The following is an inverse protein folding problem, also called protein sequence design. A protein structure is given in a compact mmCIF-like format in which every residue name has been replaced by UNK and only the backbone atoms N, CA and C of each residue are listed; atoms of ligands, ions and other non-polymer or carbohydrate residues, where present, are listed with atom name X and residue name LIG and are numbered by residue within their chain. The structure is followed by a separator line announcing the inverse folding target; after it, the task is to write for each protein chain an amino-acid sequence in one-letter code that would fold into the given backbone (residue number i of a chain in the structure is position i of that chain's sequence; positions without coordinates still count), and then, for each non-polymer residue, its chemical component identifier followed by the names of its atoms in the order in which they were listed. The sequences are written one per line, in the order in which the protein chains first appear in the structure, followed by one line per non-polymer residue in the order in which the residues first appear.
data_IF_779394135780
#
_entry.id   IF_779394135780
#
_cell.length_a   1.000
_cell.length_b   1.000
_cell.length_c   1.000
_cell.angle_alpha   90.00
_cell.angle_beta   90.00
_cell.angle_gamma   90.00
#
_symmetry.space_group_name_H-M   'P 1'
#
loop_
_entity.id
_entity.type
_entity.pdbx_description
1 polymer ?
#
# COMPACT_ATOMS: atom_id res chain seq x y z
N UNK A 1 -16.80 -25.49 28.58
CA UNK A 1 -17.16 -24.19 27.46
C UNK A 1 -16.06 -23.35 27.62
N UNK A 2 -14.80 -23.72 27.19
CA UNK A 2 -13.83 -22.43 27.70
C UNK A 2 -13.93 -21.39 26.66
N UNK A 3 -13.59 -20.06 27.61
CA UNK A 3 -13.98 -18.76 27.27
C UNK A 3 -13.09 -18.61 26.29
N UNK A 4 -13.28 -17.75 25.10
CA UNK A 4 -12.22 -17.60 24.06
C UNK A 4 -12.04 -16.17 24.86
N UNK A 5 -10.07 -16.35 24.95
CA UNK A 5 -9.51 -14.95 25.51
C UNK A 5 -9.95 -13.44 24.35
N UNK A 6 -10.67 -12.38 25.81
CA UNK A 6 -10.79 -11.26 25.00
C UNK A 6 -9.39 -10.55 24.38
N UNK A 7 -9.73 -10.26 22.81
CA UNK A 7 -8.68 -9.46 22.27
C UNK A 7 -8.26 -8.10 23.14
N UNK A 8 -6.85 -8.51 23.21
CA UNK A 8 -5.84 -7.25 24.27
C UNK A 8 -6.26 -5.92 23.74
N UNK A 9 -6.67 -5.29 25.04
CA UNK A 9 -6.81 -3.45 24.31
C UNK A 9 -5.54 -3.11 23.77
N UNK A 10 -6.31 -2.35 22.47
CA UNK A 10 -4.54 -1.65 22.43
C UNK A 10 -3.36 -1.17 23.49
N UNK A 11 -4.54 -0.55 24.09
CA UNK A 11 -3.44 0.68 25.58
C UNK A 11 -2.31 -0.53 26.19
N UNK A 12 -2.60 -1.79 25.77
CA UNK A 12 -1.32 -2.46 26.70
C UNK A 12 -0.41 -2.42 26.19
N UNK A 13 1.21 -2.19 27.39
CA UNK A 13 2.28 -2.02 26.55
C UNK A 13 2.58 -2.93 26.09
N UNK A 14 2.66 -4.26 26.44
CA UNK A 14 2.87 -5.32 25.25
C UNK A 14 2.29 -5.74 23.78
N UNK A 15 1.03 -4.63 23.86
CA UNK A 15 0.67 -4.00 22.58
C UNK A 15 1.26 -3.24 22.06
N UNK A 16 1.69 -2.08 22.40
CA UNK A 16 2.78 -1.63 22.26
C UNK A 16 3.83 -1.44 21.77
N UNK A 17 4.44 -2.67 22.01
CA UNK A 17 5.90 -3.07 22.14
C UNK A 17 5.79 -4.35 20.94
N UNK A 18 5.05 -4.99 20.43
CA UNK A 18 4.21 -6.01 19.41
C UNK A 18 4.25 -4.70 18.16
N UNK A 19 3.76 -3.84 17.89
CA UNK A 19 3.42 -2.64 16.89
C UNK A 19 5.12 -1.81 17.12
N UNK A 20 6.16 -1.35 17.64
CA UNK A 20 7.07 -1.00 17.81
C UNK A 20 7.57 -1.80 17.15
N UNK A 21 7.73 -3.20 17.06
CA UNK A 21 8.95 -3.99 16.67
C UNK A 21 8.70 -4.56 14.92
N UNK A 22 7.15 -4.61 15.35
CA UNK A 22 6.69 -4.77 13.54
C UNK A 22 7.02 -3.04 12.75
N UNK A 23 6.76 -2.27 13.29
CA UNK A 23 7.28 -0.94 12.50
C UNK A 23 8.91 -0.86 12.45
N UNK A 24 9.65 -1.56 12.91
CA UNK A 24 11.11 -1.65 13.01
C UNK A 24 10.98 -2.41 11.52
N UNK A 25 10.40 -2.75 10.77
CA UNK A 25 10.77 -3.86 9.52
C UNK A 25 10.38 -3.03 8.76
N UNK A 26 11.01 -2.59 7.31
CA UNK A 26 10.95 -2.31 6.46
C UNK A 26 9.86 -3.56 5.69
N UNK A 27 8.51 -3.06 4.86
CA UNK A 27 7.87 -4.26 4.36
C UNK A 27 8.42 -4.00 2.99
N UNK A 28 8.75 -4.80 2.80
CA UNK A 28 8.95 -5.74 1.15
C UNK A 28 8.08 -6.00 0.21
N UNK A 29 7.86 -5.71 -0.80
CA UNK A 29 6.81 -6.87 -1.72
C UNK A 29 7.51 -8.57 -1.48
N UNK A 30 5.95 -9.26 -1.23
CA UNK A 30 6.22 -10.92 -1.14
C UNK A 30 6.90 -11.12 -2.57
N UNK A 31 7.42 -12.74 -2.58
CA UNK A 31 8.62 -12.60 -3.48
C UNK A 31 7.40 -13.40 -4.42
N UNK A 32 6.50 -13.84 -3.91
CA UNK A 32 5.58 -14.46 -5.19
C UNK A 32 4.29 -13.29 -5.91
N UNK A 33 4.23 -12.20 -5.44
CA UNK A 33 4.04 -11.47 -5.99
C UNK A 33 5.26 -9.90 -6.15
N UNK A 34 6.12 -10.20 -7.22
CA UNK A 34 7.00 -9.28 -7.15
C UNK A 34 6.25 -7.70 -8.01
N UNK A 35 6.94 -6.88 -7.72
CA UNK A 35 6.62 -5.70 -9.03
C UNK A 35 7.53 -5.48 -9.64
N UNK A 36 6.58 -4.88 -11.05
CA UNK A 36 7.06 -4.07 -12.00
C UNK A 36 8.19 -2.79 -11.73
N UNK A 37 9.08 -3.20 -12.42
CA UNK A 37 10.62 -2.21 -12.48
C UNK A 37 10.30 -0.57 -12.29
N UNK A 38 9.02 -0.56 -12.84
CA UNK A 38 8.19 1.29 -12.42
C UNK A 38 7.30 1.41 -10.89
N UNK A 39 6.87 0.17 -10.86
CA UNK A 39 5.40 0.17 -9.52
C UNK A 39 6.46 0.10 -8.34
N UNK A 40 7.25 0.67 -8.12
CA UNK A 40 8.26 0.41 -6.66
C UNK A 40 7.82 1.92 -5.94
N UNK A 41 7.37 3.19 -6.63
CA UNK A 41 6.66 4.65 -6.09
C UNK A 41 5.62 4.10 -5.73
N UNK A 42 4.39 3.40 -6.36
CA UNK A 42 3.53 3.18 -5.90
C UNK A 42 3.03 2.42 -4.94
N UNK A 43 3.54 1.18 -5.07
CA UNK A 43 4.07 0.50 -3.59
C UNK A 43 4.17 1.00 -2.43
N UNK A 44 5.34 1.78 -2.51
CA UNK A 44 5.25 2.88 -1.15
C UNK A 44 4.70 3.64 -0.38
N UNK A 45 3.67 4.21 -1.49
CA UNK A 45 2.58 5.20 -1.26
C UNK A 45 1.27 4.28 -1.30
N UNK A 46 1.62 2.86 -1.08
CA UNK A 46 0.39 2.07 -0.80
C UNK A 46 0.56 1.26 1.01
N UNK A 47 2.06 1.05 1.03
CA UNK A 47 2.19 0.36 2.50
C UNK A 47 1.77 1.43 3.42
N UNK A 48 2.85 3.16 3.18
CA UNK A 48 2.73 4.18 4.22
C UNK A 48 0.84 4.22 4.31
N UNK A 49 0.68 3.62 3.79
CA UNK A 49 -1.35 3.95 3.96
C UNK A 49 -2.16 3.76 5.14
N UNK A 50 -1.51 2.66 5.91
CA UNK A 50 -1.75 1.96 7.28
C UNK A 50 -0.36 1.69 7.84
N UNK A 51 -0.65 1.45 9.21
CA UNK A 51 0.25 1.15 10.14
C UNK A 51 1.00 -0.22 9.51
N UNK A 52 2.47 -0.38 9.87
CA UNK A 52 2.96 -1.62 9.54
C UNK A 52 2.64 -2.64 9.81
N UNK A 53 2.20 -2.26 11.44
CA UNK A 53 1.58 -3.79 11.71
C UNK A 53 0.07 -4.41 11.62
N UNK A 54 -0.47 -3.71 10.51
CA UNK A 54 -1.54 -3.67 10.34
C UNK A 54 -1.82 -4.90 8.88
N UNK A 55 -0.71 -4.89 7.94
CA UNK A 55 -0.36 -5.10 6.89
C UNK A 55 -0.24 -7.21 7.12
N UNK A 56 -1.26 -7.74 6.42
CA UNK A 56 -1.17 -9.55 6.59
C UNK A 56 -0.48 -9.63 5.12
N UNK A 57 0.20 -11.16 4.96
CA UNK A 57 0.78 -11.39 3.94
C UNK A 57 -0.01 -11.50 2.71
N UNK A 58 -1.40 -11.74 2.51
CA UNK A 58 -2.19 -11.52 1.42
C UNK A 58 -2.52 -10.28 1.60
N UNK A 59 -2.41 -9.31 2.14
CA UNK A 59 -2.82 -7.66 1.81
C UNK A 59 -1.52 -7.42 1.22
N UNK A 60 -0.35 -7.74 1.76
CA UNK A 60 0.84 -7.56 1.07
C UNK A 60 0.75 -7.71 -0.78
N UNK A 61 0.41 -9.28 -1.01
CA UNK A 61 0.40 -9.61 -2.26
C UNK A 61 -0.97 -8.79 -3.22
N UNK A 62 -1.65 -8.21 -2.51
CA UNK A 62 -2.91 -7.41 -2.97
C UNK A 62 -2.27 -6.07 -3.23
N UNK A 63 -1.31 -5.91 -2.52
CA UNK A 63 -0.49 -4.58 -2.41
C UNK A 63 0.35 -4.52 -4.08
N UNK A 64 1.14 -5.83 -4.02
CA UNK A 64 1.70 -5.50 -4.97
C UNK A 64 1.15 -5.62 -6.66
N UNK A 65 0.17 -6.26 -6.69
CA UNK A 65 -0.65 -6.66 -7.66
C UNK A 65 -1.31 -4.65 -7.85
N UNK A 66 -2.10 -3.99 -6.88
CA UNK A 66 -2.55 -2.92 -7.32
C UNK A 66 -1.39 -2.07 -7.76
N UNK A 67 0.04 -1.85 -6.87
CA UNK A 67 0.92 -1.17 -7.45
C UNK A 67 1.65 -1.44 -9.04
N UNK A 68 1.34 -2.28 -9.56
CA UNK A 68 1.50 -3.14 -11.04
C UNK A 68 0.41 -2.84 -11.95
N UNK A 69 -0.67 -2.81 -11.56
CA UNK A 69 -1.90 -2.08 -12.42
C UNK A 69 -1.62 -0.59 -12.16
N UNK A 70 -1.31 0.46 -11.36
CA UNK A 70 -1.09 1.88 -10.77
C UNK A 70 -0.33 2.18 -12.07
N UNK A 71 1.00 1.19 -12.27
CA UNK A 71 1.99 1.14 -12.84
C UNK A 71 1.97 1.44 -14.77
N UNK A 72 1.20 0.44 -15.02
CA UNK A 72 0.44 -0.13 -16.42
C UNK A 72 -0.83 1.04 -16.82
N UNK A 73 -1.23 1.36 -15.70
CA UNK A 73 -2.21 2.37 -16.28
C UNK A 73 -1.41 3.78 -16.63
N UNK A 74 -0.59 4.10 -15.60
CA UNK A 74 0.65 5.47 -16.19
C UNK A 74 0.62 5.43 -17.69
N UNK A 75 1.55 3.91 -18.14
CA UNK A 75 2.23 4.13 -18.95
C UNK A 75 1.17 3.64 -20.34
N UNK A 76 -0.11 3.24 -20.05
CA UNK A 76 -1.46 3.26 -20.85
C UNK A 76 -1.63 4.43 -21.30
N UNK A 77 -1.95 5.17 -20.31
CA UNK A 77 -2.01 7.00 -20.65
C UNK A 77 -1.34 7.60 -21.20
N UNK A 78 0.05 7.40 -21.00
CA UNK A 78 0.95 8.48 -21.70
C UNK A 78 0.76 7.42 -23.18
N UNK A 79 1.01 6.26 -23.48
CA UNK A 79 1.01 6.19 -24.51
C UNK A 79 -0.22 6.31 -25.96
N UNK A 80 -1.23 6.49 -25.04
CA UNK A 80 -2.47 6.56 -25.55
C UNK A 80 -2.60 8.43 -25.71
N UNK A 81 -2.37 9.35 -24.76
CA UNK A 81 -2.04 10.30 -25.43
C UNK A 81 -0.99 10.67 -26.65
N UNK A 82 -0.27 9.42 -26.78
CA UNK A 82 0.59 9.99 -28.37
C UNK A 82 0.00 9.40 -29.43
N UNK A 83 -1.09 7.87 -29.33
CA UNK A 83 -1.85 7.42 -30.39
C UNK A 83 -3.40 8.54 -30.65
N UNK A 84 -3.66 8.81 -29.97
CA UNK A 84 -4.81 9.24 -30.10
C UNK A 84 -6.31 8.49 -29.71
N UNK A 85 -7.35 8.58 -29.22
CA UNK A 85 -8.04 7.74 -29.25
C UNK A 85 -9.42 7.21 -30.10
N UNK A 86 -8.63 7.99 -31.13
CA UNK A 86 -9.05 7.39 -32.93
C UNK A 86 -8.17 6.98 -33.62
N UNK A 87 -8.00 5.75 -34.12
CA UNK A 87 -7.15 5.41 -35.16
C UNK A 87 -7.69 5.11 -36.51
N UNK A 88 -7.06 5.22 -37.20
CA UNK A 88 -7.10 4.41 -38.56
C UNK A 88 -6.62 3.23 -39.40
N UNK A 89 -7.89 2.96 -40.09
CA UNK A 89 -7.25 1.48 -40.62
C UNK A 89 -6.46 1.70 -42.04
N UNK A 90 -5.52 0.82 -42.80
CA UNK A 90 -5.05 1.29 -44.25
C UNK A 90 -6.11 1.87 -45.49
N UNK A 91 -7.25 1.36 -45.00
CA UNK A 91 -8.44 1.99 -46.16
C UNK A 91 -9.16 3.19 -45.43
N UNK A 92 -8.15 3.72 -44.51
CA UNK A 92 -8.90 5.25 -43.70
C UNK A 92 -10.14 5.48 -42.97
N UNK A 93 -10.66 4.02 -42.80
CA UNK A 93 -11.54 3.62 -41.66
C UNK A 93 -11.18 4.41 -40.64
N UNK A 94 -11.85 4.98 -39.71
CA UNK A 94 -11.60 5.47 -37.87
C UNK A 94 -12.01 3.98 -37.42
N UNK A 95 -11.69 3.95 -36.41
CA UNK A 95 -12.13 2.83 -35.32
C UNK A 95 -11.36 3.44 -33.68
N UNK A 96 -11.79 2.79 -32.72
CA UNK A 96 -11.36 3.25 -31.76
C UNK A 96 -10.44 2.02 -30.95
N UNK A 97 -9.50 3.35 -30.49
CA UNK A 97 -8.23 3.16 -29.91
C UNK A 97 -8.55 1.64 -28.84
N UNK A 98 -7.97 -0.13 -29.19
CA UNK A 98 -8.13 -0.21 -28.00
C UNK A 98 -7.38 -0.37 -26.41
N UNK A 99 -6.44 0.86 -26.90
CA UNK A 99 -6.01 1.15 -25.28
C UNK A 99 -7.37 2.05 -24.12
N UNK A 100 -8.09 2.73 -25.31
CA UNK A 100 -8.82 3.24 -24.36
C UNK A 100 -10.08 2.48 -23.32
N UNK A 101 -10.37 1.03 -23.59
CA UNK A 101 -11.18 -0.17 -22.74
C UNK A 101 -9.95 -0.84 -21.86
N UNK A 102 -8.61 -0.80 -21.96
CA UNK A 102 -7.71 -1.08 -21.00
C UNK A 102 -7.50 -0.10 -20.16
N UNK A 103 -7.53 1.26 -20.84
CA UNK A 103 -6.88 2.19 -19.49
C UNK A 103 -8.71 2.36 -18.67
N UNK A 104 -9.77 2.25 -18.71
CA UNK A 104 -10.72 1.86 -18.52
C UNK A 104 -11.27 0.50 -17.75
N UNK A 105 -10.52 -0.86 -18.12
CA UNK A 105 -10.70 -1.35 -16.82
C UNK A 105 -9.41 -1.33 -16.36
N UNK A 106 -8.08 -1.00 -16.42
CA UNK A 106 -7.32 -0.28 -15.17
C UNK A 106 -7.70 0.24 -14.16
N UNK A 107 -8.53 1.11 -14.86
CA UNK A 107 -9.50 2.64 -13.49
C UNK A 107 -10.57 1.43 -12.71
N UNK A 108 -10.92 0.51 -13.23
CA UNK A 108 -12.40 -0.59 -12.52
C UNK A 108 -11.48 -1.25 -11.39
N UNK A 109 -10.39 -1.97 -11.76
CA UNK A 109 -9.19 -2.71 -11.03
C UNK A 109 -8.87 -1.88 -10.27
N UNK A 110 -7.90 -1.23 -9.96
CA UNK A 110 -7.72 -0.06 -8.85
C UNK A 110 -8.50 0.68 -8.40
N UNK A 111 -9.53 0.95 -8.57
CA UNK A 111 -10.53 1.55 -7.75
C UNK A 111 -11.01 -0.01 -6.53
N UNK A 112 -11.55 -0.98 -7.06
CA UNK A 112 -11.90 -1.86 -6.54
C UNK A 112 -10.72 -2.86 -5.42
N UNK A 113 -9.47 -2.71 -6.05
CA UNK A 113 -8.24 -3.34 -5.02
C UNK A 113 -8.17 -2.00 -4.06
N UNK A 114 -8.43 -1.08 -4.53
CA UNK A 114 -8.18 0.24 -2.80
C UNK A 114 -9.29 -0.09 -2.28
N UNK A 115 -10.56 -0.77 -2.63
CA UNK A 115 -11.51 -1.07 -1.77
C UNK A 115 -11.67 -2.19 -0.93
N UNK A 116 -11.08 -3.08 -1.59
CA UNK A 116 -10.97 -4.81 -0.58
C UNK A 116 -9.77 -4.65 0.50
N UNK A 117 -8.38 -3.38 -0.05
CA UNK A 117 -7.53 -3.23 1.00
C UNK A 117 -7.78 -2.26 2.26
N UNK A 118 -9.01 -1.40 2.35
CA UNK A 118 -9.91 -0.40 3.18
C UNK A 118 -8.80 0.68 2.89
N UNK A 119 -8.09 1.23 1.94
CA UNK A 119 -7.47 2.14 2.00
C UNK A 119 -7.99 3.66 1.57
N UNK A 120 -9.15 3.44 2.00
CA UNK A 120 -10.45 4.31 1.39
C UNK A 120 -10.34 5.05 2.88
N UNK A 121 -10.09 6.79 2.51
CA UNK A 121 -10.59 7.64 4.16
C UNK A 121 -11.72 8.10 4.74
N UNK A 122 -12.84 7.13 4.29
CA UNK A 122 -13.76 6.91 4.74
C UNK A 122 -14.28 7.11 6.18
N UNK A 123 -14.70 8.43 7.10
CA UNK A 123 -15.58 7.98 7.75
C UNK A 123 -17.00 7.48 8.10
N UNK A 124 -17.44 6.41 8.97
CA UNK A 124 -18.73 5.70 9.35
C UNK A 124 -18.40 5.21 10.59
N UNK A 125 -18.82 5.51 11.36
CA UNK A 125 -19.70 5.44 12.72
C UNK A 125 -18.71 4.12 13.58
N UNK A 126 -18.35 3.13 13.88
CA UNK A 126 -17.56 2.05 13.99
C UNK A 126 -15.98 2.68 13.81
N UNK A 127 -15.74 3.32 12.28
CA UNK A 127 -13.99 3.52 12.49
C UNK A 127 -13.88 4.58 13.19
N UNK A 128 -14.37 5.35 14.00
CA UNK A 128 -13.67 5.69 15.21
C UNK A 128 -12.79 5.10 15.86
N UNK A 129 -13.34 4.03 15.90
CA UNK A 129 -12.41 3.37 16.98
C UNK A 129 -11.16 2.82 16.18
N UNK A 130 -11.74 2.22 15.03
CA UNK A 130 -10.44 2.06 13.79
C UNK A 130 -9.51 3.08 13.78
N UNK A 131 -10.05 4.06 13.18
CA UNK A 131 -9.27 5.09 12.81
C UNK A 131 -8.74 5.44 13.97
N UNK A 132 -8.96 5.87 15.26
CA UNK A 132 -8.29 6.01 16.59
C UNK A 132 -7.18 5.22 16.35
N UNK A 133 -7.55 3.80 16.85
CA UNK A 133 -6.44 3.01 16.55
C UNK A 133 -5.37 2.91 15.83
N UNK A 134 -6.10 2.59 14.15
CA UNK A 134 -4.94 3.43 12.96
C UNK A 134 -3.75 4.60 13.56
N UNK A 135 -4.67 5.80 14.10
CA UNK A 135 -4.32 7.20 14.36
C UNK A 135 -2.65 6.86 15.41
N UNK A 136 -3.27 5.91 16.56
CA UNK A 136 -2.59 5.62 17.40
C UNK A 136 -1.30 4.59 17.38
N UNK A 137 -1.50 3.60 16.39
CA UNK A 137 -0.57 3.01 15.79
C UNK A 137 0.59 3.86 15.07
N UNK A 138 -0.04 4.77 13.99
CA UNK A 138 0.87 5.35 13.22
C UNK A 138 1.64 6.85 14.08
N UNK A 139 1.37 7.20 15.43
CA UNK A 139 1.87 7.75 16.35
C UNK A 139 2.77 6.92 17.18
N UNK A 140 2.56 6.06 17.49
CA UNK A 140 3.15 4.79 17.71
C UNK A 140 4.82 4.56 16.64
N UNK A 141 4.48 4.12 15.79
CA UNK A 141 5.40 3.65 14.91
C UNK A 141 6.39 5.12 14.81
N UNK A 142 6.03 6.45 14.18
CA UNK A 142 6.28 6.92 14.44
C UNK A 142 7.23 8.06 15.35
N UNK A 143 6.83 7.22 16.15
CA UNK A 143 7.32 7.60 17.94
C UNK A 143 8.82 6.71 18.25
N UNK A 144 8.97 5.92 17.06
CA UNK A 144 10.46 4.77 17.17
C UNK A 144 11.26 5.65 17.21
N UNK A 145 12.22 5.31 18.70
CA UNK A 145 13.56 5.97 18.43
C UNK A 145 14.54 5.31 17.51
N UNK A 146 13.99 4.35 17.19
CA UNK A 146 15.38 3.46 16.39
C UNK A 146 15.01 4.09 15.07
N UNK A 147 14.54 5.25 14.58
CA UNK A 147 14.36 6.17 13.10
C UNK A 147 15.34 6.98 13.14
N UNK A 148 15.55 7.61 14.48
CA UNK A 148 16.68 8.59 14.64
C UNK A 148 17.78 8.05 14.79
N UNK A 149 18.65 7.95 13.34
CA UNK A 149 19.44 7.81 12.78
C UNK A 149 21.11 8.21 13.43
N UNK A 150 20.53 9.03 14.49
CA UNK A 150 21.47 9.74 15.43
C UNK A 150 21.90 9.20 16.90
N UNK A 151 20.87 8.20 17.47
CA UNK A 151 21.22 7.57 18.58
C UNK A 151 21.84 6.13 18.45
N UNK A 152 22.28 5.45 17.74
CA UNK A 152 23.28 4.88 17.63
C UNK A 152 24.84 5.07 18.15
N UNK A 153 24.88 5.34 18.90
CA UNK A 153 26.51 5.48 19.41
C UNK A 153 27.48 4.65 18.87
N UNK A 154 28.57 5.19 17.73
CA UNK A 154 28.96 4.04 17.13
C UNK A 154 30.36 4.24 18.18
N UNK A 155 30.78 2.93 18.75
CA UNK A 155 32.11 2.91 19.63
C UNK A 155 33.02 3.35 19.33
N UNK A 156 33.78 4.83 20.05
CA UNK A 156 35.00 5.21 19.50
C UNK A 156 35.79 3.81 19.43
N UNK A 157 36.97 3.55 18.33
CA UNK A 157 37.90 2.50 17.97
C UNK A 157 38.71 3.63 19.02
N UNK A 158 39.18 2.32 20.63
CA UNK A 158 40.56 2.78 21.04
C UNK A 158 41.93 2.38 20.77
N UNK A 159 42.29 3.68 20.14
CA UNK A 159 43.81 2.97 19.65
C UNK A 159 44.72 2.24 20.60
#
# INVERSE_FOLDING_TARGET
MTRKPRKARIDSAAEAVAVMIKAARVIEPPAHSPLDDDALPFWDDIVEARAKAEWTGHDLSCASDLANAMAQLVTNRRTLRTEGEVLRNDKGTAYANPRVSVVHGLHVQIKAARQSLNIHGRAAGEARDVAGRRKAAKAIEAANPLEDEDLLARPAVFQ
#
